data_IF_377060344899
#
_entry.id   IF_377060344899
#
_cell.length_a   1.000
_cell.length_b   1.000
_cell.length_c   1.000
_cell.angle_alpha   90.00
_cell.angle_beta   90.00
_cell.angle_gamma   90.00
#
_symmetry.space_group_name_H-M   'P 1'
#
loop_
_entity.id
_entity.type
_entity.pdbx_description
1 polymer ?
#
# COMPACT_ATOMS: atom_id res chain seq x y z
N UNK A 1 -13.66 35.36 -2.54
CA UNK A 1 -14.08 33.78 -3.36
C UNK A 1 -12.49 33.34 -2.77
N UNK A 2 -12.40 32.15 -1.89
CA UNK A 2 -11.00 31.57 -2.07
C UNK A 2 -10.25 31.41 -3.51
N UNK A 3 -9.44 30.90 -3.73
CA UNK A 3 -8.74 30.45 -5.33
C UNK A 3 -9.06 29.34 -4.97
N UNK A 4 -10.36 28.84 -6.51
CA UNK A 4 -10.23 27.62 -6.73
C UNK A 4 -9.04 26.60 -6.98
N UNK A 5 -8.78 25.82 -7.00
CA UNK A 5 -7.75 24.99 -6.62
C UNK A 5 -7.55 24.38 -8.10
N UNK A 6 -6.21 24.19 -8.73
CA UNK A 6 -6.24 23.52 -9.88
C UNK A 6 -7.28 22.50 -10.40
N UNK A 7 -7.75 22.49 -11.15
CA UNK A 7 -8.72 21.25 -11.59
C UNK A 7 -8.00 19.57 -11.47
N UNK A 8 -6.56 19.85 -11.75
CA UNK A 8 -5.67 18.72 -11.65
C UNK A 8 -5.62 18.32 -10.31
N UNK A 9 -6.06 18.74 -9.47
CA UNK A 9 -6.35 18.01 -7.90
C UNK A 9 -7.70 17.44 -7.59
N UNK A 10 -8.29 17.60 -8.90
CA UNK A 10 -9.69 17.32 -8.26
C UNK A 10 -9.83 15.88 -8.49
N UNK A 11 -10.04 14.84 -7.78
CA UNK A 11 -10.25 13.55 -7.64
C UNK A 11 -11.60 13.04 -8.53
N UNK A 12 -12.50 13.79 -7.60
CA UNK A 12 -13.84 13.34 -8.19
C UNK A 12 -14.90 14.72 -9.09
N UNK A 13 -15.93 14.39 -9.90
CA UNK A 13 -16.90 15.35 -10.30
C UNK A 13 -17.61 16.22 -9.50
N UNK A 14 -17.87 17.52 -9.57
CA UNK A 14 -18.93 18.08 -8.75
C UNK A 14 -20.49 17.49 -8.38
N UNK A 15 -20.56 17.71 -7.40
CA UNK A 15 -21.76 17.41 -6.97
C UNK A 15 -21.89 15.89 -6.48
N UNK A 16 -20.96 15.19 -6.74
CA UNK A 16 -21.01 13.57 -6.52
C UNK A 16 -21.30 12.99 -4.95
N UNK A 17 -21.86 11.75 -4.97
CA UNK A 17 -22.16 11.13 -3.81
C UNK A 17 -20.85 9.99 -3.93
N UNK A 18 -20.00 10.23 -2.43
CA UNK A 18 -19.01 9.44 -2.15
C UNK A 18 -19.01 8.98 -0.87
N UNK A 19 -19.53 7.14 -0.93
CA UNK A 19 -19.17 6.02 -0.43
C UNK A 19 -18.27 5.79 0.66
N UNK A 20 -17.89 6.23 1.89
CA UNK A 20 -16.73 5.71 2.71
C UNK A 20 -17.44 4.30 3.62
N UNK A 21 -16.45 3.84 4.02
CA UNK A 21 -16.66 3.40 6.19
C UNK A 21 -17.34 4.68 6.59
N UNK A 22 -17.64 3.98 7.93
CA UNK A 22 -18.10 4.72 9.00
C UNK A 22 -17.74 5.99 8.93
N UNK A 23 -18.79 6.74 9.27
CA UNK A 23 -17.87 8.19 10.04
C UNK A 23 -17.04 8.02 11.09
N UNK A 24 -16.26 9.23 11.04
CA UNK A 24 -15.10 9.30 12.22
C UNK A 24 -14.10 8.04 11.91
N UNK A 25 -14.25 7.04 10.70
CA UNK A 25 -13.04 5.83 10.51
C UNK A 25 -11.96 6.84 10.24
N UNK A 26 -11.11 5.92 9.98
CA UNK A 26 -9.81 6.55 8.31
C UNK A 26 -10.44 6.74 7.36
N UNK A 27 -11.56 5.46 7.01
CA UNK A 27 -12.12 5.82 5.42
C UNK A 27 -12.61 7.05 5.35
N UNK A 28 -13.50 7.93 6.23
CA UNK A 28 -14.06 9.16 6.74
C UNK A 28 -13.54 10.36 6.67
N UNK A 29 -12.20 10.17 6.99
CA UNK A 29 -11.08 11.12 6.94
C UNK A 29 -10.09 11.23 5.85
N UNK A 30 -10.26 9.98 4.60
CA UNK A 30 -9.86 10.06 3.98
C UNK A 30 -11.05 10.81 2.67
N UNK A 31 -12.22 10.44 2.74
CA UNK A 31 -13.04 11.18 2.24
C UNK A 31 -13.52 12.55 2.33
N UNK A 32 -13.11 12.71 3.42
CA UNK A 32 -13.68 14.34 4.05
C UNK A 32 -11.91 15.20 3.19
N UNK A 33 -10.71 14.35 2.84
CA UNK A 33 -10.17 15.33 2.11
C UNK A 33 -10.36 15.29 0.58
N UNK A 34 -10.97 14.67 0.30
CA UNK A 34 -11.86 14.51 -1.07
C UNK A 34 -12.47 15.60 -1.22
N UNK A 35 -13.76 15.77 -0.06
CA UNK A 35 -14.95 16.91 0.34
C UNK A 35 -14.13 18.21 0.21
N UNK A 36 -12.54 18.33 0.82
CA UNK A 36 -11.90 19.50 0.96
C UNK A 36 -11.58 19.95 -0.45
N UNK A 37 -11.53 19.11 -1.58
CA UNK A 37 -10.63 19.54 -2.66
C UNK A 37 -12.52 19.72 -3.48
N UNK A 38 -13.28 19.18 -3.39
CA UNK A 38 -14.70 19.22 -4.27
C UNK A 38 -15.52 19.36 -2.99
N UNK A 39 -16.36 20.65 -2.60
CA UNK A 39 -16.74 20.77 -1.13
C UNK A 39 -18.37 20.61 -1.60
N UNK A 40 -18.79 20.20 -2.82
CA UNK A 40 -20.02 19.62 -3.36
C UNK A 40 -20.29 18.30 -3.40
N UNK A 41 -18.94 17.57 -2.69
CA UNK A 41 -19.55 16.29 -2.54
C UNK A 41 -20.21 16.04 -1.51
N UNK A 42 -20.79 15.08 -1.47
CA UNK A 42 -21.68 14.40 -0.49
C UNK A 42 -21.17 12.87 0.00
N UNK A 43 -20.56 12.99 1.33
CA UNK A 43 -19.85 12.03 1.93
C UNK A 43 -21.43 11.34 2.44
N UNK A 44 -21.59 10.06 2.12
CA UNK A 44 -22.38 8.65 2.67
C UNK A 44 -21.84 7.66 3.60
N UNK A 45 -21.67 6.30 4.35
CA UNK A 45 -21.53 6.14 5.12
C UNK A 45 -22.13 4.49 5.01
N UNK A 46 -20.86 3.81 4.76
CA UNK A 46 -21.51 2.50 5.04
C UNK A 46 -20.91 1.87 6.46
N UNK A 47 -21.76 0.90 6.84
CA UNK A 47 -21.29 -0.11 8.13
C UNK A 47 -19.96 -0.88 8.02
N UNK A 48 -19.80 -1.64 6.83
CA UNK A 48 -18.42 -2.27 6.38
C UNK A 48 -17.87 -1.59 4.70
N UNK A 49 -16.89 -2.62 4.44
CA UNK A 49 -16.39 -1.99 2.79
C UNK A 49 -17.65 -3.20 2.01
N UNK A 50 -17.91 -4.22 2.22
CA UNK A 50 -19.42 -4.37 1.55
C UNK A 50 -20.54 -3.82 1.27
N UNK A 51 -20.98 -2.65 2.29
CA UNK A 51 -21.78 -1.56 1.97
C UNK A 51 -21.35 -0.68 0.88
N UNK A 52 -19.45 -0.32 1.08
CA UNK A 52 -19.36 0.52 0.11
C UNK A 52 -19.15 -0.20 -1.10
N UNK A 53 -19.07 -1.68 -1.19
CA UNK A 53 -19.00 -1.79 -2.88
C UNK A 53 -20.44 -2.05 -3.31
N UNK A 54 -21.50 -2.32 -2.27
CA UNK A 54 -22.73 -2.17 -2.86
C UNK A 54 -23.44 -1.01 -3.67
N UNK A 55 -22.48 0.24 -2.56
CA UNK A 55 -22.75 1.34 -3.23
C UNK A 55 -22.35 1.98 -4.51
N UNK A 56 -20.99 1.49 -5.08
CA UNK A 56 -20.08 1.48 -5.67
C UNK A 56 -21.08 1.03 -7.21
N UNK A 57 -21.77 -0.45 -6.62
CA UNK A 57 -22.79 -1.15 -7.66
C UNK A 57 -23.81 -0.25 -8.38
N UNK A 58 -24.45 0.44 -7.09
CA UNK A 58 -25.21 1.21 -7.13
C UNK A 58 -25.03 2.71 -8.07
N UNK A 59 -23.83 2.92 -8.27
CA UNK A 59 -23.28 3.77 -9.48
C UNK A 59 -22.84 4.81 -8.40
N UNK A 60 -22.62 4.60 -6.75
CA UNK A 60 -21.80 5.73 -6.56
C UNK A 60 -20.37 6.10 -6.28
N UNK A 61 -19.93 6.70 -6.39
CA UNK A 61 -18.32 6.63 -5.86
C UNK A 61 -17.89 5.86 -4.69
N UNK A 62 -16.95 5.08 -4.11
CA UNK A 62 -16.09 4.76 -3.38
C UNK A 62 -15.03 4.70 -2.91
N UNK A 63 -15.17 4.97 -1.63
CA UNK A 63 -13.60 4.81 -0.86
C UNK A 63 -13.22 3.67 -0.45
N UNK A 64 -12.20 3.13 -1.29
CA UNK A 64 -11.28 1.62 -0.64
C UNK A 64 -10.17 1.77 -0.38
N UNK A 65 -9.91 1.37 0.83
CA UNK A 65 -8.94 0.77 1.46
C UNK A 65 -7.86 0.29 0.72
N UNK A 66 -6.89 0.33 0.48
CA UNK A 66 -6.16 -0.18 -1.28
C UNK A 66 -4.48 -1.19 -0.50
N UNK A 67 -3.65 -0.52 -0.16
CA UNK A 67 -2.53 -0.54 0.51
C UNK A 67 -2.08 0.01 1.78
N UNK A 68 -1.66 -0.43 2.67
CA UNK A 68 -1.29 0.17 4.18
C UNK A 68 0.38 -0.18 4.43
N UNK A 69 1.09 0.56 4.35
CA UNK A 69 2.44 0.89 4.64
C UNK A 69 3.07 -0.41 5.52
N UNK A 70 2.25 -0.61 6.93
CA UNK A 70 2.57 -1.61 7.61
C UNK A 70 2.17 -3.52 7.14
N UNK A 71 1.20 -3.08 6.60
CA UNK A 71 0.35 -4.72 6.82
C UNK A 71 0.32 -4.89 5.26
N UNK A 72 0.69 -3.97 4.20
CA UNK A 72 0.63 -3.82 2.61
C UNK A 72 -0.49 -4.74 1.92
N UNK A 73 -0.86 -5.15 1.04
CA UNK A 73 -2.30 -4.91 0.02
C UNK A 73 -3.27 -5.59 0.78
N UNK A 74 -4.46 -4.64 0.38
CA UNK A 74 -5.78 -5.35 0.82
C UNK A 74 -6.25 -6.44 -0.50
N UNK A 75 -5.61 -7.33 -0.47
CA UNK A 75 -5.65 -8.48 -1.99
C UNK A 75 -7.16 -8.38 -1.93
N UNK A 76 -8.04 -8.59 -1.27
CA UNK A 76 -9.68 -9.26 -1.39
C UNK A 76 -10.21 -8.03 -2.06
N UNK A 77 -9.60 -6.60 -2.13
CA UNK A 77 -10.00 -5.69 -3.17
C UNK A 77 -10.02 -5.54 -4.28
N UNK A 78 -8.65 -6.08 -4.34
CA UNK A 78 -7.58 -6.26 -5.76
C UNK A 78 -8.65 -7.59 -7.08
N UNK A 79 -9.13 -8.18 -6.04
CA UNK A 79 -9.96 -9.56 -6.78
C UNK A 79 -11.23 -8.77 -7.39
N UNK A 80 -11.68 -7.95 -6.33
CA UNK A 80 -13.09 -6.88 -6.90
C UNK A 80 -13.29 -6.04 -7.76
N UNK A 81 -12.02 -5.16 -8.25
CA UNK A 81 -11.64 -4.03 -9.09
C UNK A 81 -11.32 -4.82 -10.19
N UNK A 82 -10.94 -5.85 -10.35
CA UNK A 82 -10.77 -6.70 -11.61
C UNK A 82 -11.99 -7.07 -12.05
N UNK A 83 -13.07 -7.50 -11.13
CA UNK A 83 -14.25 -8.60 -11.58
C UNK A 83 -15.30 -7.82 -12.09
N UNK A 84 -15.77 -6.18 -11.17
CA UNK A 84 -16.55 -5.99 -10.96
C UNK A 84 -16.69 -4.31 -12.35
N UNK A 85 -15.98 -4.36 -13.19
CA UNK A 85 -16.10 -3.23 -14.29
C UNK A 85 -15.88 -1.76 -13.55
N UNK A 86 -14.97 -1.85 -12.69
CA UNK A 86 -14.65 -0.49 -11.83
C UNK A 86 -13.84 -0.20 -11.85
N UNK A 87 -13.75 1.35 -11.83
CA UNK A 87 -12.33 1.95 -12.41
C UNK A 87 -11.60 3.06 -11.32
N UNK A 88 -10.35 2.79 -11.66
CA UNK A 88 -9.66 3.32 -10.35
C UNK A 88 -10.05 5.13 -10.82
N UNK A 89 -10.31 6.14 -10.14
CA UNK A 89 -10.00 7.56 -10.55
C UNK A 89 -9.31 8.42 -10.07
N UNK A 90 -8.79 8.19 -8.89
CA UNK A 90 -8.08 8.73 -8.08
C UNK A 90 -7.28 8.22 -6.51
N UNK A 91 -6.74 8.97 -6.14
CA UNK A 91 -6.14 8.30 -4.52
C UNK A 91 -6.04 9.22 -3.46
N UNK A 92 -5.89 8.57 -2.32
CA UNK A 92 -5.80 9.18 -1.40
C UNK A 92 -5.09 8.93 -0.42
N UNK A 93 -3.82 9.26 0.29
CA UNK A 93 -2.47 8.90 1.02
C UNK A 93 -3.10 9.37 2.30
N UNK A 94 -3.39 8.42 3.46
CA UNK A 94 -3.96 8.97 4.32
C UNK A 94 -2.55 8.69 5.50
N UNK A 95 -1.85 9.35 6.42
CA UNK A 95 -1.07 8.98 7.55
C UNK A 95 -2.45 8.38 8.69
N UNK A 96 -2.35 7.29 9.15
CA UNK A 96 -3.03 7.03 10.00
C UNK A 96 -2.79 6.93 11.51
N UNK A 97 -3.11 8.37 12.21
CA UNK A 97 -2.74 8.95 13.28
C UNK A 97 -3.39 8.08 14.79
N UNK A 98 -3.43 7.04 14.95
CA UNK A 98 -3.70 5.97 16.18
C UNK A 98 -3.26 6.78 17.23
N UNK A 99 -4.31 7.53 18.28
CA UNK A 99 -4.12 8.15 19.45
C UNK A 99 -4.63 7.48 20.72
N UNK A 100 -4.36 7.38 21.75
CA UNK A 100 -4.99 7.75 23.04
C UNK A 100 -5.77 8.37 23.99
N UNK A 101 -7.35 7.63 24.18
CA UNK A 101 -8.39 8.58 24.15
C UNK A 101 -8.75 8.35 25.76
N UNK A 102 -9.15 9.14 26.38
CA UNK A 102 -10.02 8.88 27.94
C UNK A 102 -10.40 9.97 28.49
N UNK A 103 -11.25 9.84 29.72
CA UNK A 103 -11.91 10.80 30.20
C UNK A 103 -11.08 11.92 30.68
N UNK A 104 -11.13 12.98 30.75
CA UNK A 104 -10.40 14.10 31.08
C UNK A 104 -9.48 14.16 33.13
N UNK A 105 -9.96 13.34 33.39
CA UNK A 105 -9.50 12.82 34.81
C UNK A 105 -8.59 11.01 34.26
N UNK A 106 -9.10 10.80 33.22
CA UNK A 106 -8.11 9.15 33.14
C UNK A 106 -6.88 9.34 33.06
N UNK A 107 -6.02 8.50 33.77
CA UNK A 107 -4.75 8.16 33.60
C UNK A 107 -3.76 7.13 33.10
N UNK A 108 -3.76 6.82 31.71
CA UNK A 108 -3.37 6.08 31.06
C UNK A 108 -2.19 4.34 32.20
N UNK A 109 -1.55 5.50 33.21
CA UNK A 109 -0.97 4.20 33.94
C UNK A 109 -1.36 3.88 34.90
N UNK A 110 -3.11 4.13 35.11
CA UNK A 110 -4.60 3.54 35.97
C UNK A 110 -4.94 2.72 35.37
N UNK A 111 -4.77 2.97 33.42
CA UNK A 111 -5.86 2.16 32.79
C UNK A 111 -6.20 0.62 32.80
N UNK A 112 -7.27 0.28 33.10
CA UNK A 112 -7.33 -1.15 33.14
C UNK A 112 -7.92 -2.18 31.86
N UNK A 113 -8.46 -1.20 30.77
CA UNK A 113 -9.13 -2.23 29.65
C UNK A 113 -8.63 -1.08 28.87
N UNK A 114 -8.72 -1.17 27.53
CA UNK A 114 -8.68 -0.42 26.05
C UNK A 114 -9.53 -1.06 25.49
N UNK A 115 -10.03 -0.28 24.38
CA UNK A 115 -11.57 -0.42 23.37
C UNK A 115 -10.69 0.31 22.49
N UNK A 116 -10.90 -0.68 21.41
CA UNK A 116 -10.19 -0.48 19.72
C UNK A 116 -10.66 -1.54 18.97
N UNK A 117 -10.12 -1.45 17.98
CA UNK A 117 -11.02 -2.41 16.86
C UNK A 117 -9.31 -3.39 16.87
N UNK A 118 -9.28 -4.74 16.73
CA UNK A 118 -8.07 -5.31 16.50
C UNK A 118 -7.41 -4.83 16.00
N UNK A 119 -7.49 -4.55 14.85
CA UNK A 119 -5.92 -3.97 14.19
C UNK A 119 -5.53 -2.60 14.86
N UNK A 120 -6.28 -1.74 15.62
CA UNK A 120 -5.65 -0.71 16.43
C UNK A 120 -4.42 -1.09 17.76
N UNK A 121 -5.41 -2.47 18.07
CA UNK A 121 -4.67 -3.24 19.36
C UNK A 121 -3.28 -3.52 19.18
N UNK A 122 -3.31 -4.52 17.79
CA UNK A 122 -2.74 -4.71 17.44
C UNK A 122 -1.23 -4.24 16.68
N UNK A 123 -1.35 -2.84 16.55
CA UNK A 123 -0.76 -1.69 16.06
C UNK A 123 0.11 -1.07 17.16
N UNK A 124 -1.02 -1.21 18.72
CA UNK A 124 -0.11 -0.17 19.90
C UNK A 124 -0.03 -1.20 21.15
N UNK A 125 0.43 -2.59 20.88
CA UNK A 125 0.12 -4.02 21.41
C UNK A 125 1.54 -3.78 22.41
N UNK A 126 3.04 -2.86 21.98
CA UNK A 126 3.94 -2.56 22.81
C UNK A 126 3.99 -1.51 23.85
N UNK A 127 2.67 -0.35 23.90
CA UNK A 127 2.59 0.77 24.32
C UNK A 127 1.47 0.15 25.20
N UNK A 128 0.53 -1.03 25.11
CA UNK A 128 -0.05 -1.97 25.72
C UNK A 128 0.69 -2.60 27.06
N UNK A 129 1.19 -3.34 26.35
CA UNK A 129 2.03 -4.02 27.28
C UNK A 129 3.00 -3.19 28.20
N UNK A 130 3.31 -2.15 27.83
CA UNK A 130 4.01 -1.00 28.72
C UNK A 130 3.77 -0.41 29.90
N UNK A 131 1.88 -0.57 29.49
CA UNK A 131 0.93 0.37 30.89
C UNK A 131 0.51 -1.15 31.23
N UNK A 132 1.14 -2.45 31.20
CA UNK A 132 0.58 -3.49 31.66
C UNK A 132 -1.03 -4.11 31.77
N UNK A 133 -1.20 -3.36 30.46
CA UNK A 133 -2.88 -3.94 30.32
C UNK A 133 -2.95 -5.47 29.49
N UNK A 134 -3.10 -6.52 30.00
CA UNK A 134 -2.94 -7.78 29.61
C UNK A 134 -4.03 -7.98 28.14
N UNK A 135 -4.05 -9.17 27.68
CA UNK A 135 -4.66 -9.28 26.45
C UNK A 135 -6.24 -9.06 26.50
N UNK A 136 -6.92 -10.32 27.74
CA UNK A 136 -7.86 -10.11 27.97
C UNK A 136 -8.87 -9.20 28.82
N UNK A 137 -8.13 -7.78 28.68
CA UNK A 137 -8.35 -6.21 29.34
C UNK A 137 -8.48 -5.72 28.01
N UNK A 138 -7.99 -6.01 26.64
CA UNK A 138 -8.18 -5.06 25.21
C UNK A 138 -9.51 -5.60 24.56
N UNK A 139 -10.22 -4.92 24.72
CA UNK A 139 -11.65 -4.82 24.32
C UNK A 139 -11.90 -4.62 22.60
N UNK A 140 -12.27 -5.77 22.19
CA UNK A 140 -12.54 -5.53 20.63
C UNK A 140 -13.46 -5.47 20.19
N UNK A 141 -13.50 -4.03 19.45
CA UNK A 141 -14.60 -3.43 19.00
C UNK A 141 -14.99 -3.64 17.60
N UNK A 142 -15.83 -3.03 17.16
CA UNK A 142 -16.53 -3.57 15.62
C UNK A 142 -15.68 -2.49 14.55
N UNK A 143 -15.38 -1.63 14.91
CA UNK A 143 -14.87 -0.15 14.08
C UNK A 143 -14.06 0.81 15.57
N UNK A 144 -13.11 1.11 14.42
CA UNK A 144 -12.32 1.77 15.15
C UNK A 144 -13.05 3.08 16.12
N UNK A 145 -14.26 4.14 15.63
CA UNK A 145 -14.65 4.81 16.06
C UNK A 145 -15.63 4.47 17.79
N UNK A 146 -15.67 3.28 17.76
CA UNK A 146 -16.30 2.50 18.51
C UNK A 146 -16.13 2.57 19.80
N UNK A 147 -14.80 2.13 19.90
CA UNK A 147 -14.12 2.41 20.98
C UNK A 147 -14.33 3.94 22.11
N UNK A 148 -14.51 4.97 21.33
CA UNK A 148 -14.35 6.11 22.02
C UNK A 148 -15.51 6.52 22.59
N UNK A 149 -16.41 5.71 21.55
CA UNK A 149 -17.79 5.95 22.04
C UNK A 149 -18.25 4.92 23.43
N UNK A 150 -17.98 3.84 23.69
CA UNK A 150 -17.98 2.92 24.63
C UNK A 150 -17.26 3.45 25.35
N UNK A 151 -16.23 3.92 25.65
CA UNK A 151 -15.60 4.65 26.30
C UNK A 151 -16.56 6.08 27.18
N UNK A 152 -17.07 6.93 26.14
CA UNK A 152 -17.85 7.69 26.99
C UNK A 152 -18.81 7.40 27.65
N UNK A 153 -19.61 6.61 26.93
CA UNK A 153 -20.64 5.56 28.07
C UNK A 153 -20.59 5.16 28.97
N UNK A 154 -19.68 4.44 29.07
CA UNK A 154 -18.96 3.76 30.54
C UNK A 154 -18.71 4.66 31.47
N UNK A 155 -18.31 5.70 31.17
CA UNK A 155 -17.97 6.88 32.40
C UNK A 155 -16.59 6.33 33.24
N UNK A 156 -16.04 5.36 32.77
CA UNK A 156 -14.77 4.83 33.73
C UNK A 156 -13.81 5.40 33.47
N UNK A 157 -12.67 6.12 34.52
CA UNK A 157 -11.70 6.37 33.92
C UNK A 157 -10.62 5.82 34.00
N UNK A 158 -10.21 4.37 34.36
CA UNK A 158 -10.14 3.26 33.85
C UNK A 158 -9.90 2.60 32.55
N UNK A 159 -11.12 3.03 32.39
CA UNK A 159 -11.01 2.59 30.30
C UNK A 159 -10.50 3.84 29.43
N UNK A 160 -9.59 3.70 28.66
CA UNK A 160 -9.37 4.24 27.36
C UNK A 160 -9.61 3.78 26.62
N UNK A 161 -9.25 4.41 25.37
CA UNK A 161 -9.90 3.92 23.67
C UNK A 161 -8.53 4.55 22.93
N UNK A 162 -8.64 3.77 21.91
CA UNK A 162 -7.11 3.77 20.80
C UNK A 162 -8.10 3.65 19.27
N UNK A 163 -7.87 5.12 19.30
CA UNK A 163 -8.72 5.83 17.84
C UNK A 163 -7.74 7.04 17.14
N UNK A 164 -8.70 7.56 15.96
CA UNK A 164 -7.89 9.37 15.49
C UNK A 164 -8.26 9.74 15.90
N UNK A 165 -7.93 11.42 16.56
CA UNK A 165 -7.93 12.08 17.37
C UNK A 165 -9.51 12.54 17.01
N UNK A 166 -9.98 12.59 16.07
CA UNK A 166 -11.37 12.86 15.65
C UNK A 166 -12.45 12.39 15.97
N UNK A 167 -12.15 11.01 16.30
CA UNK A 167 -12.89 10.10 16.90
C UNK A 167 -13.19 9.77 18.44
N UNK A 168 -11.78 10.78 18.87
CA UNK A 168 -11.99 11.10 20.18
C UNK A 168 -12.35 12.03 20.54
N UNK A 169 -12.64 13.36 20.30
CA UNK A 169 -12.65 14.54 19.87
C UNK A 169 -14.39 14.39 20.00
N UNK A 170 -14.77 13.81 18.67
CA UNK A 170 -16.25 13.38 18.71
C UNK A 170 -17.10 12.96 20.01
N UNK A 171 -16.48 12.44 20.38
CA UNK A 171 -17.35 11.58 21.72
C UNK A 171 -16.75 12.78 22.44
N UNK A 172 -16.23 13.23 22.79
CA UNK A 172 -16.04 14.42 23.98
C UNK A 172 -15.07 13.98 25.04
N UNK A 173 -14.18 13.08 24.91
CA UNK A 173 -12.68 12.44 25.43
C UNK A 173 -11.84 13.27 25.09
N UNK A 174 -10.89 13.51 26.30
CA UNK A 174 -9.24 14.20 25.89
C UNK A 174 -8.30 13.00 25.31
N UNK A 175 -7.58 13.50 24.10
CA UNK A 175 -6.61 12.80 23.98
C UNK A 175 -5.45 12.79 24.98
N UNK A 176 -5.18 11.39 25.72
CA UNK A 176 -3.74 11.04 26.71
C UNK A 176 -2.99 11.60 25.51
N UNK A 177 -2.79 10.37 24.96
CA UNK A 177 -1.59 10.41 24.42
C UNK A 177 -1.62 10.12 22.93
N UNK A 178 -0.83 11.08 21.92
CA UNK A 178 -0.67 10.88 20.26
C UNK A 178 0.17 9.78 19.78
N UNK A 179 0.15 9.92 18.56
CA UNK A 179 0.74 9.05 17.49
C UNK A 179 2.09 8.54 17.76
N UNK A 180 2.54 9.63 18.10
CA UNK A 180 4.46 9.24 18.52
C UNK A 180 4.61 8.27 19.63
N UNK A 181 3.69 8.22 20.36
CA UNK A 181 3.86 8.00 22.14
C UNK A 181 3.11 6.51 21.83
N UNK A 182 2.59 6.36 20.95
CA UNK A 182 1.03 5.30 20.96
C UNK A 182 1.24 3.44 19.90
N UNK A 183 2.06 4.20 18.63
CA UNK A 183 1.73 3.71 17.65
C UNK A 183 3.17 2.81 17.11
N UNK A 184 3.03 1.36 17.01
CA UNK A 184 4.37 0.41 16.68
C UNK A 184 4.93 0.78 15.54
N UNK A 185 4.47 1.42 14.66
CA UNK A 185 5.10 1.89 13.37
C UNK A 185 5.55 3.84 13.41
N UNK A 186 4.79 4.38 14.60
CA UNK A 186 4.97 6.07 14.59
C UNK A 186 4.30 6.79 13.14
N UNK A 187 5.59 7.46 12.87
CA UNK A 187 4.73 8.25 11.12
C UNK A 187 4.86 7.61 10.11
N UNK A 188 5.47 6.23 10.12
CA UNK A 188 5.23 5.54 8.72
C UNK A 188 4.16 5.07 8.36
N UNK A 189 3.25 4.87 9.21
CA UNK A 189 1.58 4.36 9.05
C UNK A 189 1.47 4.83 7.68
N UNK A 190 0.84 4.65 6.62
CA UNK A 190 0.65 5.18 5.54
C UNK A 190 -0.89 4.24 4.82
N UNK A 191 -1.93 4.75 4.95
CA UNK A 191 -2.88 4.18 4.22
C UNK A 191 -2.98 4.81 3.14
N UNK A 192 -2.91 4.28 1.72
CA UNK A 192 -3.41 4.93 0.44
C UNK A 192 -4.76 3.63 0.24
N UNK A 193 -5.76 4.91 -0.05
CA UNK A 193 -7.34 4.59 -0.31
C UNK A 193 -7.48 4.91 -2.25
N UNK A 194 -8.43 4.21 -2.73
CA UNK A 194 -8.58 4.27 -4.08
C UNK A 194 -9.82 5.24 -4.05
N UNK A 195 -10.35 6.23 -4.90
CA UNK A 195 -12.03 6.35 -5.42
C UNK A 195 -11.96 5.24 -6.62
N UNK A 196 -13.30 5.13 -6.21
CA UNK A 196 -13.41 4.52 -7.83
C UNK A 196 -15.25 4.61 -7.96
N UNK A 197 -14.85 4.50 -9.33
CA UNK A 197 -16.25 4.36 -9.75
C UNK A 197 -16.12 3.43 -10.82
N UNK A 198 -18.01 2.80 -11.27
CA UNK A 198 -18.63 1.16 -12.18
C UNK A 198 -18.65 2.21 -13.22
N UNK A 199 -18.70 3.44 -13.74
CA UNK A 199 -18.90 3.73 -15.19
C UNK A 199 -17.49 4.75 -15.33
N UNK A 200 -16.70 4.67 -15.01
CA UNK A 200 -15.67 6.01 -15.14
C UNK A 200 -15.64 6.56 -16.22
N UNK A 201 -16.47 7.73 -16.29
CA UNK A 201 -16.67 8.94 -17.13
C UNK A 201 -16.03 10.12 -16.38
N UNK A 202 -14.34 9.85 -16.76
CA UNK A 202 -13.48 10.98 -16.81
C UNK A 202 -13.21 11.47 -17.93
N UNK A 203 -13.53 12.55 -18.36
CA UNK A 203 -13.44 13.28 -19.38
C UNK A 203 -12.08 13.69 -20.31
N UNK A 204 -11.08 13.32 -19.51
CA UNK A 204 -9.32 13.41 -20.20
C UNK A 204 -9.35 11.70 -20.69
N UNK A 205 -8.71 11.81 -22.36
CA UNK A 205 -8.02 10.56 -22.44
C UNK A 205 -7.32 9.84 -21.68
N UNK A 206 -7.36 8.15 -21.37
CA UNK A 206 -6.35 8.06 -20.62
C UNK A 206 -4.91 7.87 -20.44
N UNK A 207 -4.45 8.41 -21.65
CA UNK A 207 -3.19 9.30 -22.03
C UNK A 207 -2.06 10.41 -21.73
N UNK A 208 -3.54 11.54 -21.23
CA UNK A 208 -3.47 13.19 -20.49
C UNK A 208 -3.28 12.57 -18.96
N UNK A 209 -3.15 11.64 -17.95
CA UNK A 209 -3.21 10.88 -17.06
C UNK A 209 -1.72 10.74 -16.90
N UNK A 210 -1.48 11.24 -15.38
CA UNK A 210 -0.39 10.85 -14.64
C UNK A 210 0.27 9.44 -14.51
N UNK A 211 -0.80 8.70 -13.53
CA UNK A 211 -1.28 7.46 -12.83
C UNK A 211 -1.88 6.73 -13.08
N UNK A 212 -1.04 5.35 -13.39
CA UNK A 212 -2.13 4.64 -13.92
C UNK A 212 -1.90 2.94 -13.04
N UNK A 213 -2.93 2.51 -13.03
CA UNK A 213 -3.12 1.03 -12.17
C UNK A 213 -3.13 0.02 -13.17
N UNK A 214 -2.51 -1.10 -13.17
CA UNK A 214 -2.44 -2.14 -14.37
C UNK A 214 -2.23 -3.12 -13.61
N UNK A 215 -3.41 -4.42 -14.12
CA UNK A 215 -3.00 -6.23 -13.98
C UNK A 215 -2.38 -6.58 -15.24
N UNK A 216 -1.26 -7.53 -15.06
CA UNK A 216 -0.86 -8.29 -15.83
C UNK A 216 -0.59 -9.80 -15.71
N UNK A 217 -1.05 -10.58 -16.15
CA UNK A 217 -1.07 -12.17 -16.09
C UNK A 217 -0.23 -12.02 -17.07
N UNK A 218 1.05 -13.20 -16.46
CA UNK A 218 1.84 -13.48 -17.16
C UNK A 218 1.33 -14.71 -18.19
N UNK A 219 1.98 -14.99 -20.02
CA UNK A 219 1.54 -16.45 -20.64
C UNK A 219 2.21 -17.40 -20.17
N UNK A 220 3.38 -17.87 -19.33
CA UNK A 220 4.18 -18.49 -19.02
C UNK A 220 5.28 -18.31 -17.20
N UNK A 221 4.61 -19.27 -16.58
CA UNK A 221 5.86 -19.33 -15.35
C UNK A 221 7.19 -19.80 -15.97
N UNK A 222 7.88 -19.31 -16.57
CA UNK A 222 9.38 -19.03 -16.14
C UNK A 222 10.45 -17.86 -15.81
N UNK A 223 11.85 -18.22 -15.69
CA UNK A 223 12.64 -17.27 -14.84
C UNK A 223 12.49 -16.35 -15.85
N UNK A 224 12.10 -14.78 -15.34
CA UNK A 224 12.70 -13.55 -16.26
C UNK A 224 11.05 -13.04 -17.07
N UNK A 225 10.25 -13.56 -16.46
CA UNK A 225 8.56 -13.56 -17.10
C UNK A 225 8.39 -12.00 -16.52
N UNK A 226 8.66 -11.83 -15.57
CA UNK A 226 8.38 -10.14 -14.95
C UNK A 226 9.91 -9.40 -15.76
N UNK A 227 10.93 -9.54 -15.17
CA UNK A 227 11.75 -9.09 -16.41
C UNK A 227 11.37 -8.45 -17.74
N UNK A 228 11.01 -9.74 -18.48
CA UNK A 228 10.41 -9.36 -19.97
C UNK A 228 9.30 -8.78 -19.78
N UNK A 229 8.37 -8.08 -18.92
CA UNK A 229 7.27 -7.54 -18.76
C UNK A 229 7.71 -6.16 -18.35
N UNK A 230 8.47 -5.93 -17.57
CA UNK A 230 9.26 -4.83 -17.04
C UNK A 230 9.96 -4.11 -17.83
N UNK A 231 10.42 -5.29 -19.35
CA UNK A 231 10.95 -4.71 -20.33
C UNK A 231 10.41 -3.36 -20.94
N UNK A 232 9.10 -4.21 -21.48
CA UNK A 232 8.12 -2.99 -21.92
C UNK A 232 7.64 -1.54 -21.47
N UNK A 233 7.71 -1.43 -20.05
CA UNK A 233 7.31 -0.37 -19.29
C UNK A 233 8.29 0.40 -19.20
N UNK A 234 10.11 -0.08 -18.83
CA UNK A 234 11.17 0.60 -19.05
C UNK A 234 11.09 1.42 -20.67
N UNK A 235 10.75 0.74 -21.53
CA UNK A 235 10.99 1.11 -23.23
C UNK A 235 10.37 2.53 -23.09
N UNK A 236 8.92 2.60 -22.41
CA UNK A 236 7.46 3.52 -22.30
C UNK A 236 8.10 4.45 -21.38
N UNK A 237 9.56 4.71 -20.77
CA UNK A 237 10.42 5.58 -19.41
C UNK A 237 8.81 5.47 -18.51
N UNK A 238 7.99 4.87 -18.10
CA UNK A 238 7.15 5.27 -16.96
C UNK A 238 7.85 4.64 -15.55
N UNK A 239 8.03 4.85 -14.37
CA UNK A 239 8.45 4.78 -13.48
C UNK A 239 7.18 3.80 -12.25
N UNK A 240 7.98 2.93 -11.92
CA UNK A 240 6.80 1.96 -11.46
C UNK A 240 6.95 2.14 -9.77
N UNK A 241 5.92 2.85 -8.84
CA UNK A 241 5.15 3.08 -7.88
C UNK A 241 5.03 1.93 -6.61
N UNK A 242 4.52 0.90 -7.53
CA UNK A 242 4.02 -0.41 -6.58
C UNK A 242 4.08 -1.64 -7.55
N UNK A 243 4.37 -2.96 -7.11
CA UNK A 243 4.39 -3.71 -7.83
C UNK A 243 3.89 -4.72 -6.64
N UNK A 244 3.03 -6.02 -7.09
CA UNK A 244 2.60 -6.82 -6.13
C UNK A 244 2.31 -8.03 -7.04
N UNK A 245 3.00 -9.38 -6.39
CA UNK A 245 2.40 -10.25 -7.20
C UNK A 245 1.23 -11.19 -6.39
N UNK A 246 0.65 -11.72 -6.68
CA UNK A 246 -0.40 -12.53 -6.49
C UNK A 246 -0.61 -14.02 -6.89
N UNK A 247 -0.37 -15.45 -6.32
CA UNK A 247 -0.67 -16.31 -6.58
C UNK A 247 -2.24 -16.54 -7.40
N UNK A 248 -2.59 -17.21 -8.57
CA UNK A 248 -3.97 -17.52 -9.17
C UNK A 248 -4.57 -18.48 -8.28
N UNK A 249 -5.63 -18.07 -7.79
CA UNK A 249 -6.60 -19.18 -7.27
C UNK A 249 -7.29 -20.33 -7.74
N UNK A 250 -7.40 -21.53 -7.81
CA UNK A 250 -8.23 -22.55 -9.12
C UNK A 250 -7.32 -23.38 -9.63
N UNK A 251 -6.10 -23.90 -9.94
CA UNK A 251 -5.59 -24.91 -10.28
C UNK A 251 -4.67 -24.65 -11.31
N UNK A 252 -4.26 -23.16 -12.56
CA UNK A 252 -3.78 -23.28 -12.58
C UNK A 252 -2.06 -22.52 -12.08
N UNK A 253 -1.29 -22.91 -11.96
CA UNK A 253 0.19 -22.79 -11.64
C UNK A 253 0.22 -21.59 -12.57
N UNK A 254 0.18 -20.19 -11.72
CA UNK A 254 -0.10 -18.92 -12.48
C UNK A 254 0.46 -17.78 -11.27
N UNK A 255 1.08 -16.82 -11.61
CA UNK A 255 1.21 -15.43 -10.90
C UNK A 255 0.10 -14.54 -11.59
N UNK A 256 -0.43 -12.98 -11.02
CA UNK A 256 -0.81 -11.88 -11.48
C UNK A 256 0.20 -11.08 -11.36
N UNK A 257 0.61 -9.99 -11.45
CA UNK A 257 1.34 -8.80 -11.09
C UNK A 257 -0.24 -7.43 -11.41
N UNK A 258 0.27 -6.63 -10.03
CA UNK A 258 -0.23 -5.82 -9.92
C UNK A 258 0.42 -4.60 -9.53
N UNK A 259 0.40 -3.27 -10.47
CA UNK A 259 1.44 -2.75 -10.91
C UNK A 259 0.53 -0.62 -11.07
N UNK A 260 1.06 -0.41 -10.25
CA UNK A 260 1.17 1.37 -10.16
C UNK A 260 2.20 2.12 -10.71
N UNK A 261 2.11 2.53 -11.68
CA UNK A 261 2.79 3.59 -12.49
C UNK A 261 2.81 4.95 -13.01
N UNK A 262 3.90 5.55 -12.61
CA UNK A 262 3.61 7.35 -13.61
C UNK A 262 4.01 7.27 -14.80
N UNK A 263 3.62 8.01 -15.45
CA UNK A 263 3.70 8.04 -16.47
C UNK A 263 5.01 9.61 -16.83
N UNK A 264 5.78 8.87 -17.56
CA UNK A 264 7.17 10.18 -17.70
C UNK A 264 6.67 11.40 -18.61
N UNK A 265 5.39 11.39 -18.32
CA UNK A 265 5.04 12.87 -19.45
C UNK A 265 4.84 12.86 -20.43
N UNK A 266 5.37 11.72 -21.19
CA UNK A 266 5.41 11.27 -22.63
C UNK A 266 3.96 10.67 -23.28
N UNK A 267 2.86 10.98 -22.89
CA UNK A 267 1.63 10.37 -23.50
C UNK A 267 1.68 9.54 -24.98
N UNK A 268 2.88 9.80 -25.39
CA UNK A 268 2.88 9.20 -27.24
C UNK A 268 3.72 8.22 -27.02
N UNK A 269 4.52 8.03 -26.23
CA UNK A 269 5.34 6.95 -25.75
C UNK A 269 4.57 6.41 -24.58
N UNK A 270 3.94 6.38 -23.94
CA UNK A 270 3.03 5.78 -23.25
C UNK A 270 2.09 4.26 -23.86
N UNK A 271 1.05 5.18 -24.89
CA UNK A 271 0.50 4.34 -26.17
C UNK A 271 1.17 3.77 -26.87
N UNK A 272 2.45 3.88 -27.17
CA UNK A 272 3.12 2.62 -27.54
C UNK A 272 3.73 1.80 -26.61
N UNK A 273 3.82 1.90 -25.48
CA UNK A 273 4.26 1.08 -24.15
C UNK A 273 3.08 0.14 -24.00
N UNK A 274 1.80 0.88 -24.22
CA UNK A 274 0.11 0.50 -24.06
C UNK A 274 0.05 -0.82 -24.99
N UNK A 275 0.52 -0.23 -26.18
CA UNK A 275 -0.05 -1.37 -27.51
C UNK A 275 1.34 -2.67 -27.59
N UNK A 276 2.74 -1.83 -27.27
CA UNK A 276 3.57 -3.11 -26.97
C UNK A 276 3.00 -4.18 -26.05
N UNK A 277 2.82 -3.84 -24.56
CA UNK A 277 2.48 -4.78 -23.59
C UNK A 277 1.27 -5.69 -24.16
N UNK A 278 0.32 -5.02 -24.91
CA UNK A 278 -0.96 -5.69 -25.12
C UNK A 278 -0.68 -6.99 -25.83
N UNK A 279 0.19 -6.78 -26.58
CA UNK A 279 1.06 -7.50 -27.74
C UNK A 279 2.55 -8.19 -27.64
N UNK A 280 2.80 -8.57 -25.84
CA UNK A 280 3.95 -9.39 -25.71
C UNK A 280 3.75 -10.23 -25.35
N UNK A 281 4.59 -11.31 -26.21
CA UNK A 281 4.15 -12.83 -26.20
C UNK A 281 4.54 -13.12 -24.62
N UNK A 282 5.29 -12.36 -23.42
CA UNK A 282 5.22 -13.07 -22.67
C UNK A 282 3.65 -12.53 -21.08
N UNK A 283 2.69 -11.93 -21.84
CA UNK A 283 2.12 -11.37 -21.16
C UNK A 283 0.52 -12.28 -21.62
N UNK A 284 0.01 -12.43 -21.03
CA UNK A 284 -1.49 -13.59 -21.28
C UNK A 284 -2.97 -12.60 -21.52
N UNK A 285 -2.74 -11.83 -20.81
CA UNK A 285 -3.75 -10.49 -19.80
C UNK A 285 -3.06 -9.36 -19.61
N UNK A 286 -3.62 -7.93 -19.92
CA UNK A 286 -3.20 -7.10 -19.60
C UNK A 286 -4.64 -6.19 -19.07
N UNK A 287 -4.62 -6.16 -17.93
CA UNK A 287 -6.13 -5.21 -17.58
C UNK A 287 -5.61 -4.06 -16.84
N UNK A 288 -6.36 -2.56 -17.72
CA UNK A 288 -5.96 -1.13 -17.27
C UNK A 288 -7.21 -1.04 -15.88
N UNK A 289 -6.86 -0.58 -14.66
CA UNK A 289 -7.73 -0.66 -13.63
C UNK A 289 -8.64 0.90 -13.78
N UNK A 290 -7.44 1.57 -14.48
CA UNK A 290 -7.82 3.37 -14.31
C UNK A 290 -6.77 3.96 -14.45
N UNK A 291 -6.80 5.26 -14.73
CA UNK A 291 -5.82 6.20 -14.64
C UNK A 291 -6.42 7.42 -14.30
N UNK A 292 -5.60 8.12 -13.74
CA UNK A 292 -6.07 9.56 -12.52
C UNK A 292 -5.05 10.50 -12.69
N UNK A 293 -4.77 11.85 -12.35
CA UNK A 293 -4.28 12.76 -12.09
C UNK A 293 -4.19 13.39 -10.60
N UNK A 294 -5.24 12.93 -10.04
CA UNK A 294 -5.83 13.56 -8.44
C UNK A 294 -5.56 12.41 -7.43
N UNK A 295 -3.76 12.72 -6.75
CA UNK A 295 -3.37 12.20 -5.51
C UNK A 295 -3.21 12.98 -4.61
N UNK A 296 -3.92 12.85 -3.55
CA UNK A 296 -3.89 13.60 -2.21
C UNK A 296 -3.25 13.04 -1.11
N UNK A 297 -2.56 13.71 -0.60
CA UNK A 297 -1.83 13.57 0.98
C UNK A 297 -2.20 13.85 2.20
N UNK A 298 -2.16 13.60 2.58
CA UNK A 298 -2.38 14.03 3.76
C UNK A 298 -1.29 15.10 4.83
N UNK A 299 -1.59 16.53 5.76
CA UNK A 299 -0.44 17.04 5.49
C UNK A 299 0.88 16.59 5.92
N UNK A 300 0.60 16.04 6.74
CA UNK A 300 1.70 15.34 7.68
C UNK A 300 2.81 14.34 6.70
N UNK A 301 1.95 14.26 5.53
CA UNK A 301 3.07 13.29 4.57
C UNK A 301 3.70 14.01 3.59
N UNK A 302 5.21 14.31 4.21
CA UNK A 302 6.30 15.23 3.18
C UNK A 302 6.17 14.24 1.55
N UNK A 303 5.89 15.56 0.81
CA UNK A 303 5.48 15.74 -0.73
C UNK A 303 6.45 15.73 -1.34
N UNK A 304 7.96 16.41 -0.54
CA UNK A 304 8.96 16.90 -1.15
C UNK A 304 10.03 15.32 -1.46
N UNK A 305 10.36 15.21 -2.87
CA UNK A 305 11.49 14.29 -2.86
C UNK A 305 12.51 14.05 -2.47
N UNK A 306 13.00 12.60 -1.56
CA UNK A 306 13.97 12.92 -1.37
C UNK A 306 15.17 13.40 -1.96
N UNK A 307 16.16 14.04 -1.21
CA UNK A 307 17.14 14.88 -1.89
C UNK A 307 17.83 13.47 -2.88
N UNK A 308 18.34 13.92 -3.79
CA UNK A 308 18.96 13.14 -5.28
C UNK A 308 20.23 12.77 -3.85
N UNK A 309 20.27 11.16 -4.60
CA UNK A 309 21.55 10.01 -3.47
C UNK A 309 23.14 10.75 -4.06
N UNK A 310 24.13 10.91 -3.71
CA UNK A 310 25.15 10.24 -3.94
C UNK A 310 25.39 9.69 -5.15
N UNK A 311 25.62 9.67 -6.33
CA UNK A 311 25.90 8.50 -7.67
C UNK A 311 27.07 7.12 -7.21
N UNK A 312 27.84 7.69 -6.57
CA UNK A 312 28.83 6.96 -6.32
C UNK A 312 28.38 5.98 -4.64
N UNK A 313 27.29 6.46 -3.89
CA UNK A 313 27.27 5.41 -2.38
C UNK A 313 26.80 4.43 -2.51
N UNK A 314 27.13 3.32 -2.07
CA UNK A 314 26.89 2.13 -2.18
C UNK A 314 25.60 1.59 -1.34
N UNK A 315 25.11 0.75 -1.43
CA UNK A 315 23.61 0.64 -0.59
C UNK A 315 24.13 0.18 0.81
N UNK A 316 23.49 0.62 1.42
CA UNK A 316 23.34 -0.03 3.01
C UNK A 316 23.17 -2.07 2.63
N UNK A 317 23.99 -2.48 3.23
CA UNK A 317 23.52 -3.94 3.77
C UNK A 317 23.85 -4.24 5.19
N UNK A 318 22.14 -4.95 4.99
CA UNK A 318 22.17 -5.42 6.58
C UNK A 318 21.13 -6.91 6.38
N UNK A 319 20.87 -7.18 7.45
CA UNK A 319 20.21 -8.48 7.52
C UNK A 319 20.42 -9.92 8.44
N UNK A 320 20.06 -10.52 8.52
CA UNK A 320 20.25 -12.07 8.69
C UNK A 320 21.81 -12.73 8.00
N UNK A 321 22.48 -13.40 8.37
CA UNK A 321 23.52 -14.38 7.65
C UNK A 321 22.96 -14.85 6.66
N UNK A 322 23.80 -15.02 5.52
CA UNK A 322 22.90 -15.72 4.12
C UNK A 322 23.62 -16.52 4.37
N UNK A 323 23.15 -17.84 3.80
CA UNK A 323 23.63 -19.18 3.53
C UNK A 323 23.35 -19.46 1.96
N UNK A 324 24.08 -19.21 1.18
CA UNK A 324 23.84 -19.68 -0.45
C UNK A 324 23.46 -21.14 -0.78
N UNK A 325 23.56 -22.21 0.10
CA UNK A 325 23.37 -23.48 0.29
C UNK A 325 21.93 -23.47 0.37
N UNK A 326 21.47 -22.67 0.63
CA UNK A 326 19.80 -23.06 0.93
C UNK A 326 19.30 -22.42 -0.42
N UNK A 327 18.22 -23.44 -0.31
CA UNK A 327 16.97 -23.01 -1.50
C UNK A 327 16.43 -21.88 -1.99
N UNK A 328 15.64 -21.67 -0.75
CA UNK A 328 14.71 -20.16 -0.41
C UNK A 328 15.58 -18.87 0.16
N UNK A 329 15.22 -17.94 -0.71
CA UNK A 329 15.85 -16.53 -0.26
C UNK A 329 14.99 -15.49 0.18
N UNK A 330 14.84 -14.70 1.41
CA UNK A 330 14.20 -13.38 1.36
C UNK A 330 15.02 -12.58 1.15
N UNK A 331 14.84 -11.40 0.47
CA UNK A 331 15.71 -10.10 0.10
C UNK A 331 14.14 -8.88 -0.04
N UNK A 332 14.54 -7.51 1.02
CA UNK A 332 14.03 -6.55 0.60
C UNK A 332 15.51 -5.66 0.49
N UNK A 333 15.26 -4.66 -0.44
CA UNK A 333 15.84 -3.62 -1.12
C UNK A 333 14.62 -2.25 -1.58
N UNK A 334 15.63 -1.25 -1.95
CA UNK A 334 15.19 -0.22 -1.66
C UNK A 334 15.68 0.22 -3.23
N UNK A 335 15.09 0.27 -4.67
CA UNK A 335 15.59 1.14 -5.47
C UNK A 335 15.43 2.51 -5.36
N UNK A 336 16.34 3.32 -6.47
CA UNK A 336 15.72 4.74 -6.57
C UNK A 336 15.02 4.95 -7.56
N UNK A 337 13.87 5.90 -7.05
CA UNK A 337 12.96 5.68 -7.97
C UNK A 337 12.88 6.66 -9.39
N UNK A 338 13.40 5.46 -10.41
CA UNK A 338 13.75 6.08 -11.85
C UNK A 338 13.55 4.71 -12.72
N UNK A 339 13.20 5.58 -14.35
CA UNK A 339 12.34 4.41 -14.85
C UNK A 339 13.87 3.27 -15.42
N UNK A 340 13.25 2.01 -15.22
CA UNK A 340 14.67 0.90 -15.47
C UNK A 340 14.89 0.68 -14.45
N UNK A 341 15.14 1.04 -12.85
CA UNK A 341 16.06 0.64 -12.25
C UNK A 341 15.88 -0.37 -11.69
N UNK A 342 14.01 -0.94 -11.11
CA UNK A 342 13.58 -2.13 -10.56
C UNK A 342 13.90 -3.24 -11.82
N UNK A 343 13.84 -2.54 -13.16
CA UNK A 343 13.94 -3.36 -14.41
C UNK A 343 15.93 -4.46 -14.49
N UNK A 344 16.39 -3.28 -14.04
CA UNK A 344 17.82 -3.69 -13.92
C UNK A 344 18.03 -4.34 -12.84
N UNK A 345 17.75 -4.44 -11.95
CA UNK A 345 17.44 -5.15 -10.37
C UNK A 345 17.04 -6.60 -10.90
N UNK A 346 15.67 -6.78 -11.68
CA UNK A 346 15.18 -7.99 -11.79
C UNK A 346 16.37 -8.81 -12.83
N UNK A 347 16.84 -7.88 -13.43
CA UNK A 347 17.40 -8.07 -14.61
C UNK A 347 19.11 -9.61 -13.92
N UNK A 348 19.62 -8.68 -12.81
CA UNK A 348 20.38 -9.31 -11.98
C UNK A 348 20.14 -10.92 -11.51
N UNK A 349 18.32 -10.84 -11.13
CA UNK A 349 17.95 -11.72 -10.74
C UNK A 349 17.50 -13.29 -12.10
N UNK A 350 17.11 -12.94 -12.73
CA UNK A 350 17.13 -13.16 -13.97
C UNK A 350 18.49 -13.76 -14.65
N UNK A 351 19.25 -13.09 -14.69
CA UNK A 351 20.42 -13.60 -15.80
C UNK A 351 21.57 -14.52 -14.63
N UNK A 352 20.94 -14.76 -13.21
CA UNK A 352 21.31 -15.87 -12.50
C UNK A 352 20.21 -17.48 -12.11
N UNK A 353 19.59 -16.97 -12.96
CA UNK A 353 18.97 -18.69 -12.95
C UNK A 353 17.90 -18.70 -11.69
N UNK A 354 17.91 -17.40 -11.11
CA UNK A 354 17.00 -17.33 -10.37
C UNK A 354 15.89 -16.80 -10.08
N UNK A 355 14.78 -17.83 -9.46
CA UNK A 355 13.36 -17.60 -9.87
C UNK A 355 12.34 -16.65 -8.54
N UNK A 356 11.59 -15.96 -9.26
CA UNK A 356 10.47 -14.91 -8.30
C UNK A 356 9.86 -16.09 -8.11
N UNK A 357 9.43 -16.35 -6.29
CA UNK A 357 7.96 -16.49 -5.73
C UNK A 357 6.98 -15.75 -5.65
N UNK A 358 7.67 -14.59 -4.84
CA UNK A 358 6.70 -13.33 -4.75
C UNK A 358 8.19 -12.39 -4.79
N UNK A 359 7.13 -10.98 -5.26
CA UNK A 359 7.54 -9.63 -5.19
C UNK A 359 6.34 -8.81 -4.79
N UNK A 360 6.78 -7.95 -3.54
CA UNK A 360 5.69 -6.72 -2.90
C UNK A 360 6.61 -5.71 -2.30
N UNK A 361 5.93 -4.58 -3.11
CA UNK A 361 6.04 -3.16 -2.81
C UNK A 361 5.79 -3.26 -1.55
N UNK A 362 6.32 -2.00 -0.81
CA UNK A 362 6.11 -1.29 1.19
C UNK A 362 6.76 -0.02 0.46
N UNK A 363 5.46 1.13 0.73
CA UNK A 363 5.45 2.37 1.08
C UNK A 363 6.72 2.85 2.23
N UNK A 364 7.78 3.37 1.74
CA UNK A 364 8.58 3.96 2.84
C UNK A 364 8.77 5.28 2.65
N UNK A 365 7.76 5.85 1.86
CA UNK A 365 7.68 7.64 2.01
C UNK A 365 6.87 7.89 1.14
N UNK A 366 6.93 9.20 0.21
CA UNK A 366 6.52 9.55 -1.13
C UNK A 366 7.48 9.51 -2.42
N UNK A 367 6.74 8.83 -2.72
CA UNK A 367 7.46 8.09 -4.08
C UNK A 367 7.92 7.05 -3.97
N UNK A 368 8.61 6.76 -2.78
CA UNK A 368 9.77 5.90 -2.01
C UNK A 368 9.30 4.51 -1.74
N UNK A 369 9.25 3.41 -2.09
CA UNK A 369 9.28 1.82 -2.12
C UNK A 369 10.28 0.97 -1.89
N UNK A 370 10.19 0.52 -0.84
CA UNK A 370 11.10 -0.75 -1.04
C UNK A 370 10.49 -1.92 -1.62
N UNK A 371 11.55 -2.88 -2.28
CA UNK A 371 10.60 -4.21 -2.56
C UNK A 371 10.82 -5.33 -1.93
N UNK A 372 10.05 -6.26 -1.05
CA UNK A 372 10.17 -7.00 -0.68
C UNK A 372 9.81 -8.32 -1.70
N UNK A 373 11.07 -9.43 -1.99
CA UNK A 373 11.35 -10.52 -2.45
C UNK A 373 11.69 -12.14 -1.98
N UNK A 374 10.63 -13.08 -2.70
CA UNK A 374 10.99 -14.72 -1.97
C UNK A 374 11.60 -14.88 -3.30
N UNK A 375 12.57 -15.50 -3.19
CA UNK A 375 13.56 -16.35 -4.60
C UNK A 375 13.76 -17.67 -3.73
N UNK A 376 13.53 -18.52 -5.42
CA UNK A 376 13.72 -19.79 -5.35
C UNK A 376 15.58 -19.57 -6.11
N UNK A 377 16.27 -20.69 -5.62
CA UNK A 377 17.95 -20.54 -6.11
C UNK A 377 18.22 -22.03 -6.95
N UNK A 378 17.06 -22.93 -6.64
CA UNK A 378 16.76 -24.05 -6.89
C UNK A 378 17.87 -24.50 -8.41
N UNK A 379 17.54 -23.50 -9.77
CA UNK A 379 18.23 -23.40 -10.94
C UNK A 379 19.48 -22.65 -11.23
N UNK A 380 20.22 -22.21 -9.90
CA UNK A 380 21.50 -21.35 -9.80
C UNK A 380 22.16 -22.47 -8.89
N UNK A 381 23.60 -21.77 -9.39
CA UNK A 381 25.04 -22.42 -8.22
C UNK A 381 25.11 -21.09 -7.01
N UNK A 382 25.80 -22.08 -6.25
CA UNK A 382 25.86 -20.89 -5.41
C UNK A 382 26.98 -19.64 -5.70
N UNK A 383 27.65 -19.82 -6.50
CA UNK A 383 28.64 -18.85 -6.92
C UNK A 383 27.88 -17.64 -7.84
N UNK A 384 27.14 -18.29 -8.68
CA UNK A 384 26.08 -17.30 -9.29
C UNK A 384 25.33 -16.52 -8.56
N UNK A 385 24.62 -17.40 -7.74
CA UNK A 385 23.66 -16.85 -6.62
C UNK A 385 24.92 -15.65 -6.02
N UNK A 386 26.11 -15.57 -5.61
CA UNK A 386 26.94 -14.67 -4.89
C UNK A 386 27.28 -13.48 -6.08
N UNK A 387 26.92 -13.79 -6.86
CA UNK A 387 27.72 -12.87 -7.93
C UNK A 387 26.21 -12.08 -8.45
N UNK A 388 25.38 -12.35 -7.88
CA UNK A 388 24.14 -11.41 -8.38
C UNK A 388 24.32 -10.42 -7.37
N UNK A 389 24.24 -11.08 -5.70
CA UNK A 389 24.19 -10.31 -4.65
C UNK A 389 25.30 -8.96 -4.55
N UNK A 390 26.53 -9.77 -5.32
CA UNK A 390 27.33 -8.73 -5.45
C UNK A 390 27.35 -7.53 -6.57
N UNK A 391 26.32 -7.76 -7.51
CA UNK A 391 26.35 -6.79 -8.25
C UNK A 391 24.76 -5.94 -7.30
N UNK A 392 24.13 -6.84 -6.35
CA UNK A 392 23.16 -5.79 -6.04
C UNK A 392 23.58 -4.80 -4.69
N UNK A 393 24.91 -5.40 -4.43
CA UNK A 393 25.48 -4.78 -3.17
C UNK A 393 26.40 -3.48 -3.66
N UNK A 394 26.62 -3.88 -5.48
CA UNK A 394 27.33 -2.79 -6.12
C UNK A 394 26.82 -1.84 -6.73
N UNK A 395 25.21 -1.83 -6.79
CA UNK A 395 24.86 -0.67 -7.60
C UNK A 395 24.33 0.30 -7.00
N UNK A 396 24.74 1.36 -7.13
CA UNK A 396 24.63 2.49 -6.71
C UNK A 396 22.84 3.01 -6.96
N UNK A 397 21.90 2.76 -7.71
CA UNK A 397 20.86 2.81 -7.60
C UNK A 397 20.14 1.96 -6.98
N UNK A 398 20.75 1.07 -5.75
CA UNK A 398 20.30 0.78 -5.22
C UNK A 398 20.50 1.63 -3.33
N UNK A 399 19.55 1.66 -2.67
CA UNK A 399 19.81 2.84 -1.67
C UNK A 399 19.57 1.67 -0.07
N UNK A 400 19.44 0.48 -0.36
CA UNK A 400 19.73 -0.53 0.42
C UNK A 400 19.76 -2.01 0.49
N UNK A 401 20.16 -3.13 0.39
CA UNK A 401 19.56 -4.73 0.39
C UNK A 401 19.71 -5.18 1.92
N UNK A 402 18.60 -5.36 2.12
CA UNK A 402 18.17 -6.25 3.78
C UNK A 402 18.20 -7.60 3.67
N UNK A 403 19.04 -8.43 3.81
CA UNK A 403 18.78 -9.88 3.82
C UNK A 403 17.99 -10.47 5.02
N UNK A 404 16.65 -11.01 4.60
CA UNK A 404 15.36 -11.39 5.85
C UNK A 404 15.66 -12.93 6.31
N UNK A 405 15.90 -13.90 5.19
CA UNK A 405 15.82 -15.54 5.55
C UNK A 405 16.52 -16.26 4.43
N UNK A 406 17.05 -17.75 4.73
CA UNK A 406 17.66 -18.46 3.90
C UNK A 406 17.17 -19.54 4.75
N UNK A 407 16.08 -19.95 3.82
CA UNK A 407 15.56 -21.57 4.48
C UNK A 407 15.53 -22.91 3.17
N UNK A 408 14.94 -23.92 3.05
CA UNK A 408 14.75 -24.93 2.85
C UNK A 408 13.31 -24.75 2.38
N UNK A 409 12.63 -24.42 3.52
CA UNK A 409 10.93 -24.51 3.56
C UNK A 409 10.54 -23.31 2.83
N UNK A 410 9.83 -24.07 1.88
CA UNK A 410 8.70 -23.19 1.38
C UNK A 410 7.96 -22.30 2.15
N UNK A 411 7.34 -23.21 2.99
CA UNK A 411 6.41 -22.29 3.97
C UNK A 411 7.14 -21.42 5.07
N UNK A 412 8.48 -21.88 5.08
CA UNK A 412 9.43 -20.46 6.03
C UNK A 412 9.90 -19.37 5.26
N UNK A 413 9.88 -19.43 3.85
CA UNK A 413 9.75 -18.05 3.21
C UNK A 413 8.57 -17.37 2.56
N UNK A 414 7.10 -18.08 2.89
CA UNK A 414 5.94 -17.57 2.50
C UNK A 414 5.56 -17.10 4.00
N UNK A 415 6.57 -17.33 5.35
CA UNK A 415 5.89 -16.29 6.31
C UNK A 415 6.23 -14.66 5.97
N UNK A 416 7.61 -14.95 5.61
CA UNK A 416 7.56 -13.32 4.99
C UNK A 416 6.78 -12.32 4.32
N UNK A 417 5.77 -12.96 3.79
CA UNK A 417 4.66 -11.86 2.88
C UNK A 417 3.80 -11.56 3.67
N UNK A 418 3.45 -10.12 3.39
CA UNK A 418 2.12 -9.50 3.92
C UNK A 418 1.25 -10.64 4.10
N UNK A 419 0.46 -10.96 5.61
CA UNK A 419 -0.54 -11.84 5.94
C UNK A 419 -1.52 -11.19 5.56
N UNK A 420 -2.33 -12.09 4.83
CA UNK A 420 -4.04 -11.31 4.45
C UNK A 420 -4.18 -11.12 5.78
N UNK A 421 -5.33 -9.88 5.24
CA UNK A 421 -6.29 -9.53 6.64
C UNK A 421 -7.39 -10.02 6.92
#
# INVERSE_FOLDING_TARGET
>A
MPPSLPEQERIVPEGVTLCAMQRLSFSDEAARMVQATEPSTQIVYADDIEGVWRAIQEGQYGMIPFENSAKGVVWKHFDRLRQSGVRILGEVHLHVRMCMGGLLDAQPREATHVHSHPVGLAQCSRRLDELGIPPEKRIQTRATPDGPRDVAELRDPRRICLASRLAIEDAGLAVLEDEDSVANHGRANITQFFVVHRNGQVELPEKEKEYHGLIVVPEYERIGVLHDTLGVLRDGRVDLHSLHSQRLRGGDDGYRFFMEMESGGDSALFDIMRRKLANCSAVREAQWLGSWNGRLYSDSIRTEDPPRRDPLARPQVEGAPLDPSRRYHGLQFRPDNYPGVLFDTTGYIRTSDVNLRFVHSRPEGHKQYGFLVGMDSSQTTPERFQLMLDHMQCDSHLQYVHWLRSTDSLSELHELEPKED
#
